data_IF_466644111023
#
_entry.id   IF_466644111023
#
_cell.length_a   1.000
_cell.length_b   1.000
_cell.length_c   1.000
_cell.angle_alpha   90.00
_cell.angle_beta   90.00
_cell.angle_gamma   90.00
#
_symmetry.space_group_name_H-M   'P 1'
#
loop_
_entity.id
_entity.type
_entity.pdbx_description
1 polymer ?
#
# COMPACT_ATOMS: atom_id res chain seq x y z
N UNK A 1 -10.74 22.62 2.95
CA UNK A 1 -9.63 21.99 4.24
C UNK A 1 -9.26 20.47 3.01
N UNK A 2 -8.22 19.87 3.10
CA UNK A 2 -7.63 19.08 1.86
C UNK A 2 -8.19 17.72 2.33
N UNK A 3 -8.47 16.99 1.18
CA UNK A 3 -9.02 15.51 1.31
C UNK A 3 -7.72 15.05 1.84
N UNK A 4 -8.02 13.53 2.77
CA UNK A 4 -7.32 12.87 3.49
C UNK A 4 -8.04 11.83 2.67
N UNK A 5 -7.22 10.71 1.72
CA UNK A 5 -7.73 9.14 1.19
C UNK A 5 -8.25 8.38 2.02
N UNK A 6 -9.34 7.63 2.20
CA UNK A 6 -9.22 6.49 2.71
C UNK A 6 -8.37 5.42 2.69
N UNK A 7 -7.35 4.77 3.71
CA UNK A 7 -6.15 3.65 3.65
C UNK A 7 -6.57 3.02 4.36
N UNK A 8 -6.17 1.82 4.03
CA UNK A 8 -6.63 0.34 4.88
C UNK A 8 -5.02 0.06 4.31
N UNK A 9 -4.24 -0.33 5.86
CA UNK A 9 -2.94 -1.04 5.49
C UNK A 9 -2.31 -1.93 6.86
N UNK A 10 -1.86 -2.76 6.60
CA UNK A 10 -0.99 -3.24 7.68
C UNK A 10 0.54 -2.48 7.63
N UNK A 11 0.43 -2.16 8.94
CA UNK A 11 1.71 -1.66 9.81
C UNK A 11 1.16 -0.30 11.07
N UNK A 12 1.69 0.43 11.22
CA UNK A 12 1.76 1.10 12.30
C UNK A 12 1.36 2.86 11.89
N UNK A 13 0.36 3.50 12.36
CA UNK A 13 0.17 5.16 12.32
C UNK A 13 0.82 6.16 13.62
N UNK A 14 1.65 6.96 13.28
CA UNK A 14 2.04 7.95 13.94
C UNK A 14 1.89 9.25 14.08
N UNK A 15 0.37 9.81 14.50
CA UNK A 15 -0.39 10.60 14.77
C UNK A 15 0.33 12.06 14.80
N UNK A 16 1.31 11.86 16.54
CA UNK A 16 2.70 13.06 16.55
C UNK A 16 3.10 13.73 15.36
N UNK A 17 3.16 13.15 13.85
CA UNK A 17 4.42 13.81 12.98
C UNK A 17 2.96 13.94 11.63
N UNK A 18 1.60 13.48 11.90
CA UNK A 18 0.68 13.34 11.04
C UNK A 18 0.79 14.78 9.95
N UNK A 19 0.54 15.56 10.90
CA UNK A 19 0.30 17.09 10.54
C UNK A 19 1.67 17.63 9.95
N UNK A 20 2.56 17.60 10.43
CA UNK A 20 3.57 17.73 10.01
C UNK A 20 4.68 17.15 9.13
N UNK A 21 4.72 15.55 8.73
CA UNK A 21 5.35 15.19 8.01
C UNK A 21 4.64 13.87 7.65
N UNK A 22 3.08 14.06 6.44
CA UNK A 22 2.28 13.14 6.49
C UNK A 22 2.78 12.22 5.67
N UNK A 23 4.09 11.94 4.74
CA UNK A 23 4.58 10.67 4.13
C UNK A 23 4.92 10.01 5.24
N UNK A 24 5.38 10.48 6.24
CA UNK A 24 6.35 9.63 7.40
C UNK A 24 5.46 8.95 8.53
N UNK A 25 4.11 9.73 8.64
CA UNK A 25 3.29 9.38 9.54
C UNK A 25 2.58 7.65 9.49
N UNK A 26 2.54 7.50 8.02
CA UNK A 26 2.28 5.92 7.98
C UNK A 26 3.93 4.81 8.09
N UNK A 27 3.55 3.75 8.78
CA UNK A 27 4.95 3.06 8.89
C UNK A 27 4.49 1.98 8.22
N UNK A 28 4.42 1.20 6.82
CA UNK A 28 3.88 0.51 6.19
C UNK A 28 4.88 -1.12 6.72
N UNK A 29 3.85 -1.86 7.06
CA UNK A 29 4.87 -3.08 7.23
C UNK A 29 5.36 -3.08 8.64
N UNK A 30 5.15 -2.08 9.41
CA UNK A 30 5.63 -2.04 11.15
C UNK A 30 4.77 -2.94 11.59
N UNK A 31 5.40 -3.83 12.77
CA UNK A 31 5.23 -4.34 13.81
C UNK A 31 5.30 -6.10 13.87
N UNK A 32 4.82 -6.72 14.86
CA UNK A 32 5.38 -8.41 14.52
C UNK A 32 4.18 -9.02 13.85
N UNK A 33 3.32 -8.68 13.72
CA UNK A 33 2.16 -9.42 12.16
C UNK A 33 2.79 -9.09 11.11
N UNK A 34 3.15 -7.92 10.92
CA UNK A 34 3.91 -8.13 9.45
C UNK A 34 5.30 -8.91 9.21
N UNK A 35 5.54 -9.24 9.96
CA UNK A 35 6.84 -10.01 9.71
C UNK A 35 6.20 -11.60 9.25
N UNK A 36 6.54 -11.93 8.08
CA UNK A 36 6.37 -13.16 7.59
C UNK A 36 7.37 -14.32 7.45
N UNK A 37 6.85 -15.41 7.24
CA UNK A 37 7.59 -17.03 7.85
C UNK A 37 7.70 -17.87 6.55
N UNK A 38 6.98 -17.34 5.49
CA UNK A 38 6.78 -18.03 4.58
C UNK A 38 6.75 -17.39 3.04
N UNK A 39 7.31 -17.12 2.42
CA UNK A 39 7.64 -16.84 1.00
C UNK A 39 6.22 -16.42 -0.10
N UNK A 40 6.01 -15.06 -0.31
CA UNK A 40 4.54 -14.90 -0.49
C UNK A 40 4.83 -14.76 -2.10
N UNK A 41 3.44 -15.27 -2.52
CA UNK A 41 3.16 -15.73 -3.88
C UNK A 41 2.61 -14.78 -4.81
N UNK A 42 0.98 -14.99 -4.42
CA UNK A 42 -0.04 -14.31 -4.75
C UNK A 42 -0.78 -13.19 -4.00
N UNK A 43 -1.05 -11.86 -3.67
CA UNK A 43 -1.99 -11.02 -3.76
C UNK A 43 -3.51 -11.84 -4.04
N UNK A 44 -4.48 -11.88 -3.99
CA UNK A 44 -5.90 -12.00 -4.72
C UNK A 44 -6.94 -11.73 -3.81
N UNK A 45 -7.98 -11.28 -4.36
CA UNK A 45 -9.21 -11.29 -3.93
C UNK A 45 -10.71 -10.37 -4.21
N UNK A 46 -11.07 -9.65 -3.91
CA UNK A 46 -12.73 -8.66 -4.61
C UNK A 46 -11.84 -7.29 -4.56
N UNK A 47 -12.26 -6.65 -5.23
CA UNK A 47 -12.85 -5.23 -5.25
C UNK A 47 -13.73 -4.82 -6.27
N UNK A 48 -14.41 -3.58 -5.44
CA UNK A 48 -15.47 -2.61 -6.73
C UNK A 48 -14.84 -1.36 -5.95
N UNK A 49 -14.47 -0.33 -7.03
CA UNK A 49 -14.00 0.96 -6.54
C UNK A 49 -15.18 1.61 -7.60
N UNK A 50 -15.42 3.15 -6.95
CA UNK A 50 -16.45 4.12 -7.75
C UNK A 50 -15.10 5.52 -7.15
N UNK A 51 -14.46 6.42 -7.87
CA UNK A 51 -13.88 7.32 -7.86
C UNK A 51 -15.01 8.48 -7.79
N UNK A 52 -14.81 9.45 -6.78
CA UNK A 52 -15.90 10.72 -6.62
C UNK A 52 -15.28 11.36 -8.06
N UNK A 53 -16.43 12.68 -7.75
CA UNK A 53 -17.06 13.19 -9.49
C UNK A 53 -15.68 14.62 -9.66
N UNK A 54 -15.10 14.97 -8.48
CA UNK A 54 -14.07 15.67 -8.78
C UNK A 54 -13.28 15.93 -7.83
N UNK A 55 -11.86 16.26 -8.16
CA UNK A 55 -10.01 15.55 -7.70
C UNK A 55 -10.23 17.16 -7.36
N UNK A 56 -9.60 17.29 -5.91
CA UNK A 56 -8.73 18.43 -5.64
C UNK A 56 -7.28 17.95 -5.10
N UNK A 57 -6.55 19.23 -4.93
CA UNK A 57 -5.84 19.29 -4.28
C UNK A 57 -5.40 19.88 -3.11
N UNK A 58 -4.64 19.77 -2.18
CA UNK A 58 -3.69 20.25 -1.56
C UNK A 58 -4.49 21.65 -0.50
N UNK A 59 -4.70 22.48 -1.32
CA UNK A 59 -5.11 23.81 -1.64
C UNK A 59 -6.43 24.23 -1.64
N UNK A 60 -7.19 22.57 -2.17
CA UNK A 60 -9.02 22.85 -2.65
C UNK A 60 -8.67 23.31 -3.72
N UNK A 61 -7.99 23.55 -4.82
CA UNK A 61 -8.24 23.94 -6.27
C UNK A 61 -8.51 22.56 -6.76
N UNK A 62 -9.64 22.64 -7.94
CA UNK A 62 -9.98 21.62 -8.97
C UNK A 62 -8.65 21.61 -9.72
N UNK A 63 -8.70 20.02 -10.27
CA UNK A 63 -7.79 19.57 -10.59
C UNK A 63 -7.88 18.68 -11.76
N UNK A 64 -7.53 18.20 -13.25
CA UNK A 64 -8.32 17.66 -13.64
C UNK A 64 -7.62 16.33 -13.61
N UNK A 65 -9.13 15.29 -14.60
CA UNK A 65 -8.45 14.06 -14.15
C UNK A 65 -9.63 13.03 -13.50
N UNK A 66 -9.87 11.72 -13.27
CA UNK A 66 -10.83 11.09 -12.75
C UNK A 66 -9.29 10.30 -11.86
N UNK A 67 -10.55 10.41 -10.09
CA UNK A 67 -9.50 9.84 -8.91
C UNK A 67 -9.51 8.19 -9.68
N UNK A 68 -8.52 7.43 -8.66
CA UNK A 68 -8.05 6.14 -8.89
C UNK A 68 -7.92 5.66 -7.77
N UNK A 69 -7.83 4.27 -7.78
CA UNK A 69 -7.91 3.59 -6.40
C UNK A 69 -7.19 2.64 -6.63
N UNK A 70 -6.03 2.17 -5.68
CA UNK A 70 -5.03 1.25 -5.81
C UNK A 70 -5.34 -0.15 -4.69
N UNK A 71 -4.71 -0.77 -5.12
CA UNK A 71 -3.93 -2.20 -4.33
C UNK A 71 -3.18 -2.86 -4.40
N UNK A 72 -2.20 -3.13 -3.03
CA UNK A 72 -0.71 -3.62 -3.73
C UNK A 72 -0.18 -4.23 -2.59
N UNK A 73 0.64 -5.02 -2.73
CA UNK A 73 2.01 -5.60 -1.45
C UNK A 73 3.04 -5.25 -1.68
N UNK A 74 4.25 -5.39 -0.55
CA UNK A 74 5.44 -5.02 -0.96
C UNK A 74 5.86 -5.63 -0.04
N UNK A 75 6.72 -6.92 -0.16
CA UNK A 75 7.95 -7.50 1.20
C UNK A 75 9.60 -6.86 0.58
N UNK A 76 9.32 -6.59 1.77
CA UNK A 76 10.90 -5.95 2.21
C UNK A 76 11.66 -6.46 3.11
N UNK A 77 13.10 -6.04 3.19
CA UNK A 77 13.78 -6.22 4.42
C UNK A 77 13.79 -5.47 5.55
N UNK A 78 13.24 -5.71 6.70
CA UNK A 78 13.16 -4.88 7.72
C UNK A 78 14.26 -4.54 8.21
N UNK A 79 15.19 -4.43 8.51
CA UNK A 79 16.56 -4.43 8.77
C UNK A 79 17.47 -3.66 7.65
N UNK A 80 18.32 -2.86 8.61
CA UNK A 80 18.78 -2.10 7.46
C UNK A 80 20.60 -3.11 7.21
N UNK A 81 21.29 -2.34 6.65
CA UNK A 81 22.37 -2.87 6.63
C UNK A 81 24.23 -2.61 7.98
N UNK A 82 23.14 -1.45 8.79
CA UNK A 82 23.85 -1.26 9.97
C UNK A 82 22.36 -2.18 11.33
N UNK A 83 21.98 -2.84 10.99
CA UNK A 83 21.18 -3.68 11.92
C UNK A 83 20.23 -2.84 12.65
N UNK A 84 19.75 -1.71 12.54
CA UNK A 84 18.63 -0.64 12.46
C UNK A 84 17.28 -1.47 11.96
N UNK A 85 16.47 -1.26 12.69
CA UNK A 85 14.63 -1.72 12.32
C UNK A 85 14.40 -0.83 11.05
N UNK A 86 14.03 -1.42 10.19
CA UNK A 86 13.64 -0.62 8.63
C UNK A 86 11.86 -0.57 8.83
N UNK A 87 11.11 0.46 8.15
CA UNK A 87 9.99 0.54 8.06
C UNK A 87 9.68 1.08 6.59
N UNK A 88 8.45 1.09 5.66
CA UNK A 88 8.23 1.92 4.76
C UNK A 88 7.34 2.78 5.15
N UNK A 89 7.52 3.98 4.16
CA UNK A 89 6.54 5.20 4.50
C UNK A 89 5.84 5.64 3.19
N UNK A 90 5.24 6.66 3.39
CA UNK A 90 4.46 7.40 1.92
C UNK A 90 5.68 7.75 1.16
N UNK A 91 6.92 7.85 1.17
CA UNK A 91 7.99 8.61 0.38
C UNK A 91 8.64 7.68 -0.25
N UNK A 92 8.42 6.08 -0.28
CA UNK A 92 9.32 4.71 -0.11
C UNK A 92 8.81 3.91 -0.43
N UNK A 93 7.39 3.52 -0.14
CA UNK A 93 6.51 2.00 -0.29
C UNK A 93 6.36 1.12 -1.33
N UNK A 94 6.54 1.86 -2.65
CA UNK A 94 6.99 1.47 -3.92
C UNK A 94 8.64 1.70 -4.64
N UNK A 95 9.27 2.26 -3.87
CA UNK A 95 10.69 2.86 -4.24
C UNK A 95 11.87 2.62 -3.38
N UNK A 96 11.33 2.14 -2.57
CA UNK A 96 12.70 1.80 -1.65
C UNK A 96 13.64 0.56 -2.05
N UNK A 97 14.70 0.97 -1.92
CA UNK A 97 15.84 0.03 -2.34
C UNK A 97 15.77 -1.51 -0.81
N UNK A 98 15.14 -1.34 0.09
CA UNK A 98 14.96 -2.75 0.72
C UNK A 98 13.83 -4.00 0.26
N UNK A 99 12.98 -3.10 -0.66
CA UNK A 99 12.15 -3.99 -1.38
C UNK A 99 12.59 -4.97 -2.42
N UNK A 100 11.72 -6.62 -1.53
CA UNK A 100 12.48 -7.57 -2.48
C UNK A 100 11.22 -7.82 -3.48
N UNK A 101 10.24 -7.90 -3.30
CA UNK A 101 8.95 -8.21 -4.49
C UNK A 101 8.03 -7.17 -4.10
N UNK A 102 7.07 -6.84 -5.11
CA UNK A 102 5.99 -6.22 -5.02
C UNK A 102 4.99 -7.18 -5.76
N UNK A 103 3.71 -6.95 -5.51
CA UNK A 103 2.51 -7.29 -6.17
C UNK A 103 1.61 -6.32 -6.20
N UNK A 104 1.24 -5.61 -7.43
CA UNK A 104 0.27 -4.48 -7.91
C UNK A 104 -0.78 -4.64 -8.59
N UNK A 105 -1.48 -4.28 -7.91
CA UNK A 105 -3.02 -4.73 -8.75
C UNK A 105 -3.26 -3.58 -9.30
N UNK A 106 -3.33 -2.44 -8.62
CA UNK A 106 -3.62 -0.95 -9.13
C UNK A 106 -2.65 -0.27 -10.13
N UNK A 107 -2.18 1.04 -10.23
CA UNK A 107 -3.94 1.63 -9.81
C UNK A 107 -4.80 1.60 -11.13
N UNK A 108 -6.49 1.58 -10.22
CA UNK A 108 -7.34 1.57 -11.34
C UNK A 108 -8.37 2.20 -11.27
N UNK A 109 -9.14 2.42 -12.33
CA UNK A 109 -10.57 3.16 -12.40
C UNK A 109 -11.76 2.58 -11.90
N UNK A 110 -13.06 3.17 -12.05
CA UNK A 110 -13.92 2.83 -11.51
C UNK A 110 -14.35 1.49 -12.37
N UNK A 111 -15.11 0.23 -11.55
CA UNK A 111 -15.20 -0.84 -12.02
C UNK A 111 -16.68 -0.70 -12.42
N UNK A 112 -16.85 -1.67 -13.91
CA UNK A 112 -18.07 -1.86 -14.38
C UNK A 112 -18.54 -3.24 -13.49
N UNK A 113 -20.20 -3.39 -13.74
CA UNK A 113 -20.46 -4.20 -13.53
C UNK A 113 -20.37 -5.36 -11.78
N UNK A 114 -20.10 -4.53 -10.97
CA UNK A 114 -19.74 -5.10 -9.56
C UNK A 114 -18.25 -5.22 -8.84
N UNK A 115 -18.48 -6.48 -8.34
CA UNK A 115 -17.08 -6.90 -7.53
C UNK A 115 -16.03 -7.60 -8.87
N UNK A 116 -15.08 -7.18 -9.13
CA UNK A 116 -13.89 -7.94 -10.11
C UNK A 116 -12.93 -8.19 -8.93
N UNK A 117 -12.51 -9.76 -9.57
CA UNK A 117 -11.36 -10.52 -9.18
C UNK A 117 -9.87 -9.89 -8.95
N UNK A 118 -9.51 -9.99 -8.33
CA UNK A 118 -7.79 -9.99 -8.45
C UNK A 118 -7.09 -10.90 -8.11
N UNK A 119 -5.98 -11.19 -8.74
CA UNK A 119 -4.84 -11.86 -8.75
C UNK A 119 -3.90 -11.69 -8.80
N UNK A 120 -2.45 -11.64 -8.59
CA UNK A 120 -1.46 -10.85 -8.83
C UNK A 120 -0.25 -11.37 -8.14
N UNK A 121 0.21 -11.69 -8.82
CA UNK A 121 1.87 -12.61 -8.83
C UNK A 121 3.14 -11.58 -8.01
N UNK A 122 3.27 -11.84 -6.76
CA UNK A 122 4.79 -11.19 -6.03
C UNK A 122 5.93 -11.23 -7.47
N UNK A 123 5.66 -9.86 -8.03
CA UNK A 123 7.31 -9.56 -8.85
C UNK A 123 8.45 -9.81 -8.12
N UNK A 124 9.61 -10.85 -7.90
CA UNK A 124 10.08 -10.70 -7.39
C UNK A 124 11.51 -9.60 -8.26
N UNK A 125 12.10 -8.42 -7.37
CA UNK A 125 12.92 -7.42 -8.29
C UNK A 125 14.30 -7.42 -7.58
N UNK A 126 14.18 -8.29 -6.32
CA UNK A 126 15.76 -8.99 -5.42
C UNK A 126 15.95 -9.96 -5.41
N UNK A 127 16.91 -10.68 -4.86
CA UNK A 127 17.20 -11.50 -4.44
C UNK A 127 16.54 -12.10 -2.86
N UNK A 128 15.79 -13.07 -3.11
CA UNK A 128 14.90 -13.70 -1.41
C UNK A 128 16.15 -14.97 -1.06
N UNK A 129 16.13 -14.14 -0.05
CA UNK A 129 17.26 -15.25 0.87
C UNK A 129 16.55 -16.19 2.26
N UNK A 130 16.18 -17.82 1.96
CA UNK A 130 15.86 -18.60 2.96
C UNK A 130 16.40 -18.50 4.28
N UNK A 131 17.66 -17.86 4.23
CA UNK A 131 18.35 -17.77 5.88
C UNK A 131 17.16 -16.32 6.28
N UNK A 132 17.44 -15.59 5.34
CA UNK A 132 16.71 -14.25 5.92
C UNK A 132 15.48 -13.99 6.43
N UNK A 133 14.49 -15.14 5.78
CA UNK A 133 13.47 -15.29 6.03
C UNK A 133 13.41 -15.98 7.86
N UNK A 134 13.95 -17.13 7.26
CA UNK A 134 14.36 -18.07 8.72
C UNK A 134 14.37 -17.28 9.96
N UNK A 135 15.10 -16.17 10.28
CA UNK A 135 15.67 -15.13 11.47
C UNK A 135 14.34 -14.07 11.37
N UNK A 136 13.22 -14.05 10.41
CA UNK A 136 12.65 -13.04 10.37
C UNK A 136 12.91 -11.66 9.58
N UNK A 137 13.68 -11.91 9.08
CA UNK A 137 14.07 -10.83 8.74
C UNK A 137 13.40 -9.89 7.05
N UNK A 138 12.16 -10.23 7.04
CA UNK A 138 11.08 -9.90 5.93
C UNK A 138 9.85 -9.92 6.61
N UNK A 139 9.13 -8.56 6.21
CA UNK A 139 7.87 -7.77 6.51
C UNK A 139 7.66 -7.90 5.31
N UNK A 140 5.71 -8.02 5.57
CA UNK A 140 5.18 -7.34 4.27
C UNK A 140 4.00 -5.91 4.33
N UNK A 141 4.12 -5.37 3.93
CA UNK A 141 2.77 -4.60 4.06
C UNK A 141 1.85 -4.80 2.58
N UNK A 142 -0.11 -4.66 3.18
CA UNK A 142 -0.59 -5.05 2.04
C UNK A 142 -1.27 -3.33 2.56
N UNK A 143 -1.31 -2.87 0.99
CA UNK A 143 -2.09 -1.75 1.10
C UNK A 143 -3.78 -1.54 0.09
N UNK A 144 -4.88 -0.52 0.86
CA UNK A 144 -5.73 -0.36 0.20
C UNK A 144 -6.15 1.28 0.18
N UNK A 145 -6.01 1.59 -1.00
CA UNK A 145 -6.45 3.37 -0.57
C UNK A 145 -7.39 3.75 -1.97
N UNK A 146 -8.38 4.63 -1.50
CA UNK A 146 -9.58 5.27 -2.21
C UNK A 146 -8.80 5.93 -3.32
N UNK A 147 -7.75 6.50 -3.29
CA UNK A 147 -7.15 7.49 -3.79
C UNK A 147 -5.64 7.81 -4.13
N UNK A 148 -5.22 7.68 -5.03
CA UNK A 148 -3.56 6.70 -5.55
C UNK A 148 -2.74 8.30 -4.87
N UNK A 149 -3.04 9.78 -5.11
CA UNK A 149 -2.88 10.60 -4.85
C UNK A 149 -3.21 11.49 -3.20
N UNK A 150 -3.48 10.53 -2.70
CA UNK A 150 -3.66 10.75 -1.15
C UNK A 150 -2.81 10.96 -0.22
N UNK A 151 -1.60 10.66 -0.17
CA UNK A 151 -0.04 10.96 0.22
C UNK A 151 0.23 12.75 0.00
N UNK A 152 -0.55 12.99 -1.08
CA UNK A 152 0.01 14.33 -1.56
C UNK A 152 -1.20 15.08 -0.65
N UNK A 153 -2.55 14.63 -0.78
CA UNK A 153 -3.90 15.35 -0.37
C UNK A 153 -4.39 15.69 -1.61
N UNK A 154 -4.24 14.96 -2.73
CA UNK A 154 -4.78 14.88 -3.88
C UNK A 154 -5.69 13.84 -3.76
N UNK A 155 -6.64 14.00 -4.51
CA UNK A 155 -8.42 12.84 -4.52
C UNK A 155 -9.48 13.69 -4.32
N UNK A 156 -10.52 13.01 -5.01
CA UNK A 156 -11.75 13.20 -5.04
C UNK A 156 -12.56 12.89 -3.48
N UNK A 157 -13.67 14.00 -3.29
CA UNK A 157 -14.57 13.46 -2.07
C UNK A 157 -15.33 12.73 -2.68
N UNK A 158 -16.21 11.22 -1.97
CA UNK A 158 -16.81 10.09 -2.20
C UNK A 158 -15.91 8.90 -3.29
N UNK A 159 -14.76 9.11 -3.61
CA UNK A 159 -13.90 7.66 -3.88
C UNK A 159 -13.52 7.09 -2.49
N UNK A 160 -14.51 5.77 -3.15
CA UNK A 160 -15.34 4.61 -2.69
C UNK A 160 -14.12 3.56 -2.92
N UNK A 161 -13.31 2.70 -2.40
CA UNK A 161 -12.61 1.64 -2.50
C UNK A 161 -13.68 0.50 -1.63
N UNK A 162 -14.41 -0.62 -2.26
CA UNK A 162 -14.70 -2.05 -1.27
C UNK A 162 -13.71 -2.87 -1.97
N UNK A 163 -13.43 -3.96 -0.74
CA UNK A 163 -12.55 -5.14 -0.54
C UNK A 163 -13.32 -6.49 -0.03
N UNK A 164 -13.11 -7.50 -0.80
CA UNK A 164 -13.49 -8.42 -0.08
C UNK A 164 -12.76 -9.85 -0.33
N UNK A 165 -12.33 -11.21 0.23
CA UNK A 165 -12.31 -12.30 0.51
C UNK A 165 -10.14 -11.63 0.09
N UNK A 166 -9.53 -10.96 0.59
CA UNK A 166 -8.30 -10.48 0.65
C UNK A 166 -7.45 -11.18 1.21
N UNK A 167 -6.75 -12.19 0.34
CA UNK A 167 -5.38 -13.24 1.00
C UNK A 167 -4.32 -12.59 -0.18
N UNK A 168 -3.17 -13.59 0.67
CA UNK A 168 -1.87 -13.99 0.02
C UNK A 168 -1.91 -14.81 0.41
N UNK A 169 -1.70 -15.77 -0.89
CA UNK A 169 -0.92 -16.97 -0.95
C UNK A 169 0.62 -17.12 -0.59
N UNK A 170 1.11 -17.85 -0.09
CA UNK A 170 2.48 -18.29 0.54
C UNK A 170 2.92 -19.54 0.13
N UNK A 171 4.01 -19.76 0.32
CA UNK A 171 4.98 -21.24 -0.24
C UNK A 171 5.40 -21.29 1.36
#
# INVERSE_FOLDING_TARGET
>A
MPIAAGNLFTGSFNTNVATKRPLEATHFGDGPYCVVSKKPLVLTGYYQYTPGNTITNKAGEVVPGIDQGDIYAVLFRNTKADGSPFYLNGSNVKTSDQIVALALVGPFDKTEGGWQKFSENFKYIDNFDPQVLANGGYSMAVVFTSSTGGAEFVGAVGSELLIDEVKVIME
#
